data_IF_508776899865
#
_entry.id   IF_508776899865
#
_cell.length_a   1.000
_cell.length_b   1.000
_cell.length_c   1.000
_cell.angle_alpha   90.00
_cell.angle_beta   90.00
_cell.angle_gamma   90.00
#
_symmetry.space_group_name_H-M   'P 1'
#
loop_
_entity.id
_entity.type
_entity.pdbx_description
1 polymer ?
#
# COMPACT_ATOMS: atom_id res chain seq x y z
N UNK A 1 -1.29 -11.03 15.84
CA UNK A 1 -1.41 -10.56 14.18
C UNK A 1 -2.09 -8.93 13.83
N UNK A 2 -0.11 -9.20 13.55
CA UNK A 2 -0.16 -7.38 12.82
C UNK A 2 -0.44 -7.11 11.46
N UNK A 3 -1.24 -6.50 10.95
CA UNK A 3 -2.05 -6.33 9.90
C UNK A 3 -1.80 -4.62 8.98
N UNK A 4 -1.10 -4.67 8.14
CA UNK A 4 -0.72 -2.99 7.81
C UNK A 4 -1.64 -2.58 6.06
N UNK A 5 -1.84 -1.13 5.82
CA UNK A 5 -2.11 -0.74 4.57
C UNK A 5 -0.86 -0.19 4.02
N UNK A 6 -0.80 -0.96 2.84
CA UNK A 6 0.24 -0.62 2.46
C UNK A 6 0.23 0.23 1.21
N UNK A 7 0.39 1.20 0.54
CA UNK A 7 0.37 2.01 -0.31
C UNK A 7 1.65 2.49 -1.49
N UNK A 8 1.39 1.61 -2.22
CA UNK A 8 2.67 1.77 -3.02
C UNK A 8 2.50 2.68 -4.19
N UNK A 9 4.02 3.92 -4.28
CA UNK A 9 3.73 5.24 -4.58
C UNK A 9 5.41 5.45 -5.14
N UNK A 10 5.21 6.16 -6.44
CA UNK A 10 6.48 7.06 -7.31
C UNK A 10 5.88 7.82 -7.91
N UNK A 11 7.07 9.03 -7.92
CA UNK A 11 6.83 10.22 -8.66
C UNK A 11 7.29 9.76 -10.20
N UNK A 12 7.86 8.86 -10.34
CA UNK A 12 8.18 8.83 -11.74
C UNK A 12 7.13 8.17 -12.40
N UNK A 13 6.08 8.84 -13.35
CA UNK A 13 4.80 8.51 -14.11
C UNK A 13 5.59 9.23 -15.91
N UNK A 14 5.29 8.40 -17.08
CA UNK A 14 5.41 8.39 -18.15
C UNK A 14 4.23 9.67 -18.69
N UNK A 15 3.01 9.19 -18.46
CA UNK A 15 2.11 9.90 -18.92
C UNK A 15 1.67 11.28 -18.32
N UNK A 16 1.84 11.63 -16.59
CA UNK A 16 1.37 12.67 -16.20
C UNK A 16 2.53 12.84 -15.35
N UNK A 17 3.68 13.71 -15.49
CA UNK A 17 4.55 13.88 -14.42
C UNK A 17 4.13 14.00 -13.04
N UNK A 18 4.35 13.27 -11.65
CA UNK A 18 4.02 13.57 -10.22
C UNK A 18 2.76 13.60 -9.76
N UNK A 19 1.83 12.43 -10.75
CA UNK A 19 0.38 12.75 -10.65
C UNK A 19 0.04 12.56 -9.08
N UNK A 20 0.75 11.80 -8.05
CA UNK A 20 0.05 11.68 -6.91
C UNK A 20 0.37 12.45 -5.86
N UNK A 21 0.94 13.62 -6.44
CA UNK A 21 1.05 15.15 -5.59
C UNK A 21 0.97 16.41 -6.26
N UNK A 22 -0.47 15.76 -7.42
CA UNK A 22 -1.29 16.49 -8.47
C UNK A 22 -2.16 17.39 -7.27
N UNK A 23 -3.45 18.24 -7.51
CA UNK A 23 -4.14 18.68 -6.45
C UNK A 23 -4.89 18.14 -6.65
N UNK A 24 -5.80 17.56 -5.77
CA UNK A 24 -7.25 17.43 -6.11
C UNK A 24 -8.23 18.32 -5.46
N UNK A 25 -8.64 18.97 -5.54
CA UNK A 25 -9.70 19.62 -4.76
C UNK A 25 -8.82 20.31 -3.39
N UNK A 26 -8.02 20.67 -3.35
CA UNK A 26 -7.25 21.50 -1.87
C UNK A 26 -6.07 20.43 -1.42
N UNK A 27 -5.83 19.10 -1.91
CA UNK A 27 -5.15 18.53 -1.23
C UNK A 27 -4.48 17.43 -2.29
N UNK A 28 -3.27 16.85 -2.30
CA UNK A 28 -2.70 16.41 -3.11
C UNK A 28 -3.48 14.63 -3.00
N UNK A 29 -3.53 14.02 -4.19
CA UNK A 29 -4.07 12.68 -4.31
C UNK A 29 -3.41 11.62 -3.15
N UNK A 30 -2.24 11.85 -3.06
CA UNK A 30 -1.80 11.32 -2.14
C UNK A 30 -2.35 11.18 -0.90
N UNK A 31 -2.18 12.55 -0.16
CA UNK A 31 -2.84 12.71 1.00
C UNK A 31 -4.72 12.29 0.80
N UNK A 32 -5.17 12.49 -0.24
CA UNK A 32 -6.34 11.69 -0.16
C UNK A 32 -6.49 10.70 0.33
N UNK A 33 -5.70 9.75 -0.39
CA UNK A 33 -5.66 8.09 -0.08
C UNK A 33 -5.23 7.63 1.39
N UNK A 34 -4.12 8.64 1.77
CA UNK A 34 -4.06 8.29 3.40
C UNK A 34 -4.85 8.50 4.39
N UNK A 35 -5.76 10.03 3.74
CA UNK A 35 -6.81 10.11 4.61
C UNK A 35 -7.49 8.82 4.44
N UNK A 36 -7.93 8.43 3.44
CA UNK A 36 -9.32 7.44 2.88
C UNK A 36 -8.26 6.02 4.03
N UNK A 37 -7.13 5.79 3.97
CA UNK A 37 -6.77 4.38 4.08
C UNK A 37 -6.53 4.51 6.02
N UNK A 38 -6.66 5.59 6.53
CA UNK A 38 -6.48 5.77 7.87
C UNK A 38 -8.37 5.86 8.90
N UNK A 39 -9.26 5.25 7.98
CA UNK A 39 -10.29 4.77 7.90
C UNK A 39 -10.94 3.46 7.66
N UNK A 40 -9.81 2.54 7.33
CA UNK A 40 -10.09 1.55 6.92
C UNK A 40 -9.60 0.82 8.25
N UNK A 41 -11.27 0.04 9.10
CA UNK A 41 -10.55 -0.67 10.23
C UNK A 41 -9.73 -2.25 10.21
N UNK A 42 -9.35 -2.59 11.33
CA UNK A 42 -8.44 -3.96 11.67
C UNK A 42 -7.21 -3.87 11.00
N UNK A 43 -6.05 -2.43 10.70
CA UNK A 43 -4.98 -2.14 10.48
C UNK A 43 -4.55 -1.88 11.84
N UNK A 44 -2.68 -1.89 12.00
CA UNK A 44 -2.29 -1.74 13.15
C UNK A 44 -1.06 -0.21 12.53
N UNK A 45 -1.32 -0.13 11.34
CA UNK A 45 -0.34 1.29 10.63
C UNK A 45 -0.35 1.11 9.19
N UNK A 46 0.10 2.56 9.23
CA UNK A 46 -0.17 2.47 7.10
C UNK A 46 1.59 3.11 6.49
N UNK A 47 2.00 2.03 5.76
CA UNK A 47 2.64 2.30 5.25
C UNK A 47 3.16 2.94 3.90
N UNK A 48 3.65 3.98 3.67
CA UNK A 48 4.31 4.76 2.22
C UNK A 48 5.34 4.14 2.11
N UNK A 49 5.25 2.74 0.75
CA UNK A 49 5.97 2.30 0.20
C UNK A 49 6.71 2.74 -1.03
N UNK A 50 8.02 3.28 -1.53
CA UNK A 50 8.68 3.79 -2.74
C UNK A 50 9.93 3.02 -2.73
N UNK A 51 10.27 3.66 -3.73
CA UNK A 51 11.74 3.29 -4.16
C UNK A 51 13.07 4.08 -3.10
N UNK A 52 13.99 3.69 -3.73
CA UNK A 52 15.39 4.72 -3.16
C UNK A 52 15.90 5.15 -4.35
N UNK A 53 15.34 5.64 -5.17
CA UNK A 53 15.42 7.17 -6.40
C UNK A 53 15.40 7.74 -5.74
N UNK A 54 16.17 8.41 -5.91
CA UNK A 54 16.43 10.16 -5.32
C UNK A 54 15.38 10.87 -5.74
N UNK A 55 14.29 10.88 -6.87
CA UNK A 55 13.60 11.44 -7.21
C UNK A 55 12.09 11.42 -6.04
N UNK A 56 12.58 9.86 -5.25
CA UNK A 56 11.15 9.57 -4.50
C UNK A 56 11.50 9.72 -3.23
N UNK A 57 12.35 10.46 -2.53
CA UNK A 57 13.25 10.85 -1.83
C UNK A 57 11.96 12.06 -0.98
N UNK A 58 11.31 12.80 -1.70
CA UNK A 58 10.53 14.12 -1.13
C UNK A 58 9.35 13.36 -0.37
N UNK A 59 8.75 11.74 -1.27
CA UNK A 59 7.90 11.50 -0.57
C UNK A 59 7.80 11.07 1.19
N UNK A 60 8.98 10.88 1.72
CA UNK A 60 8.91 10.76 2.87
C UNK A 60 8.51 12.12 3.90
N UNK A 61 8.67 13.63 3.41
CA UNK A 61 7.61 14.63 3.88
C UNK A 61 6.20 14.45 3.92
N UNK A 62 5.27 13.50 2.87
CA UNK A 62 4.46 13.22 2.95
C UNK A 62 4.21 12.12 3.97
N UNK A 63 4.92 10.87 4.37
CA UNK A 63 4.99 10.30 5.05
C UNK A 63 4.81 10.88 6.72
N UNK A 64 5.50 11.25 6.76
CA UNK A 64 6.05 12.61 8.12
C UNK A 64 5.58 13.43 8.59
N UNK A 65 4.49 14.29 7.37
CA UNK A 65 3.39 15.08 8.06
C UNK A 65 1.76 14.32 7.94
N UNK A 66 1.88 12.86 7.32
CA UNK A 66 0.76 12.12 7.70
C UNK A 66 0.82 11.41 8.60
N UNK A 67 2.31 11.59 9.46
CA UNK A 67 2.37 10.34 10.58
C UNK A 67 1.89 9.00 10.36
N UNK A 68 2.65 8.59 9.14
CA UNK A 68 2.73 7.25 8.97
C UNK A 68 4.02 6.77 8.77
N UNK A 69 3.77 5.36 8.52
CA UNK A 69 5.27 4.82 8.19
C UNK A 69 5.98 4.73 6.89
N UNK A 70 7.30 5.25 6.58
CA UNK A 70 7.78 5.25 5.49
C UNK A 70 9.02 3.73 4.94
N UNK A 71 9.02 3.45 3.43
CA UNK A 71 10.05 2.49 3.55
C UNK A 71 10.18 2.25 1.97
N UNK A 72 11.69 3.12 2.10
CA UNK A 72 11.88 3.04 0.72
C UNK A 72 12.42 1.72 0.34
N UNK A 73 12.58 1.06 -0.53
CA UNK A 73 12.68 -0.34 -1.21
C UNK A 73 13.05 -0.55 -2.82
N UNK A 74 13.30 -1.71 -3.05
CA UNK A 74 13.70 -2.02 -4.67
C UNK A 74 12.89 -1.17 -5.78
N UNK A 75 13.56 -0.32 -6.45
CA UNK A 75 12.57 0.47 -7.32
C UNK A 75 12.14 -0.52 -8.46
N UNK A 76 12.77 -1.68 -9.23
CA UNK A 76 12.73 -2.39 -9.95
C UNK A 76 11.41 -3.57 -9.10
N UNK A 77 11.71 -4.00 -7.98
CA UNK A 77 10.96 -5.27 -7.85
C UNK A 77 10.14 -5.06 -6.59
N UNK A 78 8.76 -4.59 -7.16
CA UNK A 78 7.67 -4.47 -6.09
C UNK A 78 7.21 -5.32 -5.28
N UNK A 79 7.20 -6.70 -5.32
CA UNK A 79 7.36 -7.64 -4.62
C UNK A 79 8.07 -7.54 -3.17
N UNK A 80 9.25 -7.73 -3.83
CA UNK A 80 10.56 -7.62 -2.57
C UNK A 80 10.47 -6.26 -1.63
N UNK A 81 9.71 -4.83 -2.28
CA UNK A 81 9.93 -4.06 -1.84
C UNK A 81 8.93 -3.89 -0.68
N UNK A 82 7.84 -4.53 -1.36
CA UNK A 82 6.73 -4.88 0.28
C UNK A 82 7.05 -6.10 1.21
N UNK A 83 7.35 -6.64 0.87
CA UNK A 83 8.00 -8.21 2.03
C UNK A 83 9.32 -7.17 2.37
N UNK A 84 10.02 -6.87 2.37
CA UNK A 84 10.95 -6.18 2.75
C UNK A 84 10.36 -4.66 3.84
N UNK A 85 9.20 -4.44 3.44
CA UNK A 85 8.70 -3.08 4.00
C UNK A 85 7.81 -3.87 5.02
N UNK A 86 7.16 -5.35 5.13
CA UNK A 86 6.39 -5.84 5.87
C UNK A 86 7.12 -6.56 6.77
N UNK A 87 8.53 -7.11 6.87
CA UNK A 87 9.33 -7.37 7.55
C UNK A 87 10.19 -6.36 8.72
N UNK A 88 10.31 -4.86 8.04
CA UNK A 88 11.02 -3.87 9.15
C UNK A 88 10.39 -3.66 9.98
N UNK A 89 8.68 -3.96 9.19
CA UNK A 89 7.53 -3.19 10.98
C UNK A 89 7.18 -4.50 11.14
N UNK A 90 7.46 -5.58 10.97
CA UNK A 90 6.88 -6.97 11.85
C UNK A 90 5.51 -6.92 11.34
N UNK A 91 4.92 -6.77 10.21
CA UNK A 91 3.17 -6.94 10.22
C UNK A 91 3.50 -8.51 9.27
N UNK A 92 1.94 -9.73 10.01
CA UNK A 92 1.95 -10.50 9.44
C UNK A 92 0.99 -10.71 8.14
N UNK A 93 0.46 -9.62 7.48
CA UNK A 93 -0.28 -9.10 6.09
C UNK A 93 -0.41 -7.87 6.35
N UNK A 94 -0.75 -7.61 5.08
CA UNK A 94 -1.48 -5.85 4.34
C UNK A 94 -2.08 -6.14 3.52
N UNK A 95 -3.39 -5.10 3.28
CA UNK A 95 -3.62 -4.72 2.32
C UNK A 95 -3.04 -3.52 1.46
N UNK A 96 -3.03 -3.97 0.27
CA UNK A 96 -2.32 -2.73 -0.61
C UNK A 96 -3.20 -2.38 -1.59
N UNK A 97 -3.15 -1.18 -1.68
CA UNK A 97 -3.03 0.13 -2.91
C UNK A 97 -1.92 0.65 -3.99
N UNK A 98 -2.37 0.89 -4.78
CA UNK A 98 -1.02 2.19 -5.54
C UNK A 98 -1.95 3.08 -5.13
N UNK A 99 -0.99 4.08 -5.14
CA UNK A 99 -1.21 5.76 -4.99
C UNK A 99 -1.53 6.59 -6.11
N UNK A 100 -2.29 5.56 -7.24
CA UNK A 100 -3.14 6.61 -7.93
C UNK A 100 -4.24 5.70 -8.30
N UNK A 101 -4.92 5.34 -7.34
CA UNK A 101 -6.55 4.78 -6.83
C UNK A 101 -7.24 5.64 -5.89
N UNK A 102 -7.52 6.74 -5.90
CA UNK A 102 -8.08 7.68 -4.32
C UNK A 102 -9.12 7.62 -4.09
N UNK A 103 -10.11 6.54 -4.83
CA UNK A 103 -11.56 6.00 -4.65
C UNK A 103 -11.17 4.46 -4.43
N UNK A 104 -10.68 3.81 -3.69
CA UNK A 104 -10.39 2.25 -3.59
C UNK A 104 -11.39 2.27 -1.91
N UNK A 105 -12.50 1.21 -2.19
CA UNK A 105 -13.33 0.96 -0.94
C UNK A 105 -12.76 0.79 -0.07
N UNK A 106 -13.07 1.70 1.24
CA UNK A 106 -12.95 2.11 2.49
C UNK A 106 -13.27 0.09 3.18
N UNK A 107 -14.79 0.27 2.77
CA UNK A 107 -15.49 -1.17 3.64
C UNK A 107 -15.26 -2.40 2.59
N UNK A 108 -14.72 -2.74 1.44
CA UNK A 108 -14.48 -3.48 0.94
C UNK A 108 -12.61 -3.94 2.15
N UNK A 109 -11.95 -3.13 1.84
CA UNK A 109 -10.42 -3.11 2.86
C UNK A 109 -10.60 -3.48 3.71
N UNK A 110 -11.87 -3.78 4.40
CA UNK A 110 -12.00 -3.81 5.82
C UNK A 110 -12.50 -4.99 6.23
N UNK A 111 -13.44 -5.52 5.01
CA UNK A 111 -13.78 -6.85 4.92
C UNK A 111 -13.00 -7.65 4.62
N UNK A 112 -11.67 -7.70 3.83
CA UNK A 112 -10.81 -8.50 3.60
C UNK A 112 -9.71 -8.34 4.87
N UNK A 113 -9.62 -7.69 5.58
CA UNK A 113 -9.02 -7.83 7.62
C UNK A 113 -9.83 -8.37 7.74
N UNK A 114 -11.17 -8.44 7.96
CA UNK A 114 -12.05 -9.28 8.86
C UNK A 114 -11.90 -11.21 8.58
N UNK A 115 -11.97 -11.26 6.88
CA UNK A 115 -12.05 -12.28 6.27
C UNK A 115 -10.68 -13.15 6.56
N UNK A 116 -9.56 -12.50 6.51
CA UNK A 116 -7.82 -12.79 6.67
C UNK A 116 -7.83 -12.79 8.28
N UNK A 117 -8.60 -12.76 9.38
CA UNK A 117 -8.27 -12.92 10.40
C UNK A 117 -9.10 -14.60 10.89
N UNK A 118 -10.07 -14.55 9.81
CA UNK A 118 -10.82 -15.54 10.49
C UNK A 118 -10.54 -17.10 9.75
N UNK A 119 -10.18 -17.21 8.87
CA UNK A 119 -9.22 -18.02 7.62
C UNK A 119 -7.82 -17.97 7.25
N UNK A 120 -7.04 -16.48 7.89
CA UNK A 120 -5.80 -16.60 7.55
C UNK A 120 -5.32 -17.40 5.59
N UNK A 121 -6.07 -16.71 4.72
CA UNK A 121 -5.55 -17.26 3.56
C UNK A 121 -4.45 -16.39 3.04
N UNK A 122 -3.72 -17.55 2.05
CA UNK A 122 -2.85 -16.67 1.42
C UNK A 122 -2.77 -15.40 0.88
N UNK A 123 -4.11 -15.25 -0.24
CA UNK A 123 -4.34 -13.79 -0.74
C UNK A 123 -5.90 -13.69 -1.18
N UNK A 124 -6.41 -12.38 -0.87
CA UNK A 124 -7.31 -12.47 -1.06
C UNK A 124 -7.08 -11.21 -1.77
N UNK A 125 -8.42 -11.04 -2.79
CA UNK A 125 -8.25 -10.28 -4.55
C UNK A 125 -10.06 -10.23 -4.10
N UNK A 126 -10.61 -8.57 -4.44
CA UNK A 126 -11.87 -8.36 -4.78
C UNK A 126 -12.31 -8.29 -6.09
N UNK A 127 -13.21 -8.63 -6.48
CA UNK A 127 -13.92 -8.93 -7.88
C UNK A 127 -14.87 -7.94 -7.80
N UNK A 128 -15.38 -7.83 -9.26
CA UNK A 128 -16.77 -6.89 -9.58
C UNK A 128 -16.79 -5.71 -9.16
N UNK A 129 -15.70 -4.99 -8.47
CA UNK A 129 -15.68 -3.02 -8.31
C UNK A 129 -14.93 -2.59 -10.08
N UNK A 130 -15.67 -1.54 -9.66
CA UNK A 130 -15.30 -0.53 -10.64
C UNK A 130 -13.70 -0.57 -10.95
N UNK A 131 -13.24 -0.44 -11.86
CA UNK A 131 -11.18 -0.15 -11.82
C UNK A 131 -10.72 0.92 -11.22
N UNK A 132 -9.98 0.65 -10.22
CA UNK A 132 -9.34 1.44 -9.47
C UNK A 132 -10.26 1.09 -7.77
N UNK A 133 -10.75 0.69 -7.85
CA UNK A 133 -11.86 0.41 -6.47
C UNK A 133 -11.77 -0.43 -5.43
N UNK A 134 -11.04 -1.48 -5.74
CA UNK A 134 -9.90 -2.83 -5.32
C UNK A 134 -9.17 -2.29 -5.01
N UNK A 135 -9.24 -3.71 -3.61
CA UNK A 135 -7.44 -3.53 -3.18
C UNK A 135 -7.39 -4.97 -2.65
N UNK A 136 -6.16 -5.64 -2.50
CA UNK A 136 -6.10 -7.35 -2.35
C UNK A 136 -5.13 -7.30 -0.83
N UNK A 137 -5.31 -8.38 -0.19
CA UNK A 137 -4.69 -8.87 1.14
C UNK A 137 -3.69 -9.60 1.10
N UNK A 138 -2.92 -9.68 1.04
CA UNK A 138 -1.38 -10.52 1.50
C UNK A 138 -0.98 -10.96 2.69
N UNK A 139 -1.00 -12.58 2.98
CA UNK A 139 0.01 -13.16 3.91
C UNK A 139 1.41 -12.66 3.40
N UNK A 140 2.28 -12.47 4.87
CA UNK A 140 3.55 -12.02 4.39
C UNK A 140 4.27 -13.52 4.27
N UNK A 141 3.97 -14.37 4.66
CA UNK A 141 4.48 -15.91 4.44
C UNK A 141 4.68 -16.54 3.10
N UNK A 142 3.06 -16.01 2.89
CA UNK A 142 2.91 -16.54 1.55
C UNK A 142 4.20 -15.68 0.06
N UNK A 143 4.41 -14.15 0.80
CA UNK A 143 4.94 -13.18 0.07
C UNK A 143 6.35 -13.54 -0.45
N UNK A 144 6.85 -14.13 0.75
CA UNK A 144 8.21 -14.65 1.23
C UNK A 144 8.29 -15.57 0.30
N UNK A 145 7.75 -16.86 0.41
CA UNK A 145 7.77 -18.12 -1.11
C UNK A 145 7.77 -17.40 -2.32
N UNK A 146 6.41 -16.76 -2.31
CA UNK A 146 6.82 -16.34 -4.09
C UNK A 146 7.77 -15.61 -4.40
N UNK A 147 8.36 -14.64 -3.54
CA UNK A 147 10.10 -13.71 -3.55
C UNK A 147 11.07 -14.77 -3.69
N UNK A 148 10.89 -15.79 -2.91
CA UNK A 148 11.91 -17.15 -2.67
C UNK A 148 11.76 -17.73 -4.39
N UNK A 149 10.67 -17.79 -4.70
CA UNK A 149 10.61 -19.22 -6.06
C UNK A 149 11.10 -17.82 -7.25
N UNK A 150 10.72 -16.16 -7.48
CA UNK A 150 11.33 -15.79 -8.58
C UNK A 150 12.86 -15.84 -8.65
N UNK A 151 13.87 -15.73 -7.82
CA UNK A 151 14.96 -16.18 -7.80
C UNK A 151 15.54 -17.28 -8.57
#
# INVERSE_FOLDING_TARGET
MKIGFFITARLKSTRLKRKILLDMHGKPVLDRIIDRAKQVKGIEGIVLCTSTNSQDAELYDYALKNQIQFYPGSEDDVLKRLLDAAKYYGYDAFVSITADNPLFSIYTSSYLINLYKKNQYDFINTKNLPVGCGTYLLDVRALEVVNYMKQ
#
